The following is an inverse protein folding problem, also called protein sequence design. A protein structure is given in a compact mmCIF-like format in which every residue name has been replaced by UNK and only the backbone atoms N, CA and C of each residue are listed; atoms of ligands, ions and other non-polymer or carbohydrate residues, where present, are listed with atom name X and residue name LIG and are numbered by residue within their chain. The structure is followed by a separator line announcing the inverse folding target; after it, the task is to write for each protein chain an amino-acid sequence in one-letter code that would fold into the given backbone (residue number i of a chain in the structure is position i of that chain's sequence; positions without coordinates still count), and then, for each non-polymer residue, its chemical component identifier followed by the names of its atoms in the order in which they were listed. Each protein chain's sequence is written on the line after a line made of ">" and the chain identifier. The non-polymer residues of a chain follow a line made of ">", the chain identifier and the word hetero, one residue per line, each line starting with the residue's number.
data_IF_703365195085
#
_entry.id   IF_703365195085
#
_cell.length_a   1.000
_cell.length_b   1.000
_cell.length_c   1.000
_cell.angle_alpha   90.00
_cell.angle_beta   90.00
_cell.angle_gamma   90.00
#
_symmetry.space_group_name_H-M   'P 1'
#
loop_
_entity.id
_entity.type
_entity.pdbx_description
1 polymer ?
#
# COMPACT_ATOMS: atom_id res chain seq x y z
N UNK A 1 -1.53 -11.19 10.19
CA UNK A 1 -0.55 -11.16 10.82
C UNK A 1 -1.42 -10.24 12.17
N UNK A 2 -1.15 -10.28 13.16
CA UNK A 2 -2.09 -9.86 13.95
C UNK A 2 -1.61 -8.34 14.57
N UNK A 3 -2.34 -7.39 14.00
CA UNK A 3 -2.62 -5.90 14.41
C UNK A 3 -3.21 -5.40 15.29
N UNK A 4 -2.76 -5.73 16.84
CA UNK A 4 -3.68 -5.85 17.85
C UNK A 4 -3.44 -4.66 18.66
N UNK A 5 -4.47 -4.38 19.37
CA UNK A 5 -4.05 -2.89 20.48
C UNK A 5 -3.08 -3.13 21.47
N UNK A 6 -2.42 -1.75 21.47
CA UNK A 6 -0.95 -2.30 22.31
C UNK A 6 0.48 -2.03 21.64
N UNK A 7 0.59 -1.95 20.39
CA UNK A 7 1.53 -1.94 19.50
C UNK A 7 3.06 -1.11 20.14
N UNK A 8 3.90 -1.72 20.07
CA UNK A 8 4.94 -0.90 20.75
C UNK A 8 6.34 -0.38 19.75
N UNK A 9 7.08 0.62 19.34
CA UNK A 9 7.93 0.99 18.66
C UNK A 9 8.65 -0.03 17.87
N UNK A 10 8.79 -1.11 18.69
CA UNK A 10 9.94 -2.48 18.87
C UNK A 10 9.08 -3.73 18.05
N UNK A 11 8.08 -2.99 17.60
CA UNK A 11 7.14 -4.11 16.94
C UNK A 11 7.47 -3.27 15.62
N UNK A 12 7.22 -2.16 15.23
CA UNK A 12 7.38 -1.48 13.89
C UNK A 12 8.83 -2.51 13.11
N UNK A 13 9.82 -1.89 13.79
CA UNK A 13 11.45 -2.45 13.27
C UNK A 13 11.29 -3.84 12.55
N UNK A 14 10.57 -4.51 13.71
CA UNK A 14 10.32 -6.36 13.69
C UNK A 14 9.41 -6.20 12.60
N UNK A 15 8.45 -5.25 12.39
CA UNK A 15 7.33 -5.92 11.04
C UNK A 15 8.21 -5.10 9.59
N UNK A 16 9.02 -4.38 9.43
CA UNK A 16 9.82 -3.70 8.60
C UNK A 16 10.84 -4.66 7.77
N UNK A 17 11.26 -5.68 9.08
CA UNK A 17 11.90 -6.53 8.40
C UNK A 17 11.48 -7.62 7.95
N UNK A 18 10.31 -8.11 8.98
CA UNK A 18 9.28 -9.38 8.42
C UNK A 18 8.98 -8.91 7.23
N UNK A 19 8.40 -7.93 6.50
CA UNK A 19 8.23 -7.40 5.47
C UNK A 19 9.10 -7.65 4.27
N UNK A 20 10.25 -7.17 4.38
CA UNK A 20 11.45 -7.16 3.59
C UNK A 20 11.60 -8.69 3.47
N UNK A 21 11.35 -9.64 4.49
CA UNK A 21 11.89 -11.10 4.61
C UNK A 21 10.45 -11.57 3.75
N UNK A 22 8.99 -11.48 3.45
CA UNK A 22 8.19 -11.99 2.91
C UNK A 22 7.65 -11.80 1.85
N UNK A 23 8.00 -12.97 1.25
CA UNK A 23 7.63 -12.89 0.14
C UNK A 23 6.13 -12.89 -0.27
N UNK A 24 5.59 -12.04 -0.51
CA UNK A 24 4.37 -11.61 -0.82
C UNK A 24 4.19 -11.86 -2.51
N UNK A 25 4.14 -13.08 -2.74
CA UNK A 25 3.96 -13.69 -4.27
C UNK A 25 2.54 -12.54 -4.85
N UNK A 26 2.87 -11.24 -5.21
CA UNK A 26 1.62 -10.64 -6.01
C UNK A 26 2.12 -11.01 -6.97
N UNK A 27 1.21 -11.87 -7.99
CA UNK A 27 0.72 -12.01 -9.02
C UNK A 27 -0.56 -11.15 -10.32
N UNK A 28 0.07 -11.07 -10.85
CA UNK A 28 -0.89 -10.07 -11.94
C UNK A 28 -1.54 -10.79 -12.42
N UNK A 29 -1.80 -12.28 -12.86
CA UNK A 29 -2.57 -12.87 -13.16
C UNK A 29 -3.71 -13.18 -11.96
N UNK A 30 -3.59 -13.39 -10.93
CA UNK A 30 -4.81 -13.63 -10.07
C UNK A 30 -5.71 -12.80 -9.28
N UNK A 31 -5.33 -11.35 -10.13
CA UNK A 31 -6.60 -10.22 -9.93
C UNK A 31 -6.96 -9.14 -11.37
N UNK A 32 -7.93 -7.93 -10.62
CA UNK A 32 -8.59 -8.09 -11.86
C UNK A 32 -7.99 -6.66 -12.10
N UNK A 33 -6.88 -6.91 -13.35
CA UNK A 33 -5.92 -5.41 -13.64
C UNK A 33 -6.39 -4.48 -14.31
N UNK A 34 -7.75 -4.65 -14.98
CA UNK A 34 -8.65 -3.58 -15.07
C UNK A 34 -9.44 -2.49 -14.61
N UNK A 35 -9.81 -3.09 -13.67
CA UNK A 35 -10.39 -2.19 -12.73
C UNK A 35 -9.01 -1.53 -11.59
N UNK A 36 -8.04 -2.27 -11.53
CA UNK A 36 -6.82 -1.98 -11.09
C UNK A 36 -6.33 -0.57 -11.68
N UNK A 37 -6.42 -0.79 -13.60
CA UNK A 37 -5.86 0.48 -13.98
C UNK A 37 -7.22 1.42 -13.77
N UNK A 38 -8.58 1.32 -14.37
CA UNK A 38 -9.54 2.35 -13.75
C UNK A 38 -9.40 3.17 -12.67
N UNK A 39 -9.62 2.44 -11.44
CA UNK A 39 -8.97 2.95 -10.00
C UNK A 39 -8.02 3.46 -10.23
N UNK A 40 -6.63 3.54 -10.53
CA UNK A 40 -5.40 4.34 -10.38
C UNK A 40 -5.81 5.64 -11.21
N UNK A 41 -6.26 5.20 -12.11
CA UNK A 41 -6.38 6.40 -13.39
C UNK A 41 -7.21 7.24 -12.95
N UNK A 42 -8.44 6.75 -12.35
CA UNK A 42 -9.47 7.79 -11.57
C UNK A 42 -8.66 8.64 -10.56
N UNK A 43 -7.55 8.02 -10.20
CA UNK A 43 -6.62 8.81 -8.66
C UNK A 43 -5.56 9.75 -9.32
N UNK A 44 -5.23 9.25 -10.32
CA UNK A 44 -3.94 9.80 -10.87
C UNK A 44 -3.82 11.48 -10.91
N UNK A 45 -4.77 12.26 -10.89
CA UNK A 45 -4.84 14.14 -10.41
C UNK A 45 -4.56 13.52 -9.00
N UNK A 46 -5.02 13.21 -8.03
CA UNK A 46 -4.92 13.00 -6.60
C UNK A 46 -3.55 12.86 -5.99
N UNK A 47 -3.11 11.87 -6.81
CA UNK A 47 -1.61 11.12 -6.56
C UNK A 47 -0.37 12.62 -6.85
N UNK A 48 -0.59 12.98 -8.22
CA UNK A 48 0.06 14.34 -8.69
C UNK A 48 -0.17 15.27 -8.23
N UNK A 49 -1.13 15.84 -7.01
CA UNK A 49 -1.41 16.74 -6.33
C UNK A 49 -0.53 16.63 -5.06
N UNK A 50 -0.48 15.46 -4.72
CA UNK A 50 0.62 14.92 -3.37
C UNK A 50 2.15 15.38 -3.75
N UNK A 51 2.53 15.11 -4.57
CA UNK A 51 3.92 15.13 -5.57
C UNK A 51 4.04 16.80 -5.19
N UNK A 52 3.25 17.85 -5.08
CA UNK A 52 3.06 19.01 -5.55
C UNK A 52 3.18 19.21 -3.99
N UNK A 53 3.09 18.93 -2.79
CA UNK A 53 3.19 19.19 -1.45
C UNK A 53 4.59 18.91 -0.91
N UNK A 54 5.51 19.93 -0.42
CA UNK A 54 6.82 20.10 -0.47
C UNK A 54 7.22 19.17 1.29
N UNK A 55 6.01 19.70 2.00
CA UNK A 55 6.04 18.73 3.20
C UNK A 55 6.16 17.11 3.05
N UNK A 56 5.39 16.61 2.23
CA UNK A 56 5.63 15.36 1.38
C UNK A 56 6.95 14.57 1.05
N UNK A 57 7.41 15.87 0.21
CA UNK A 57 8.74 15.15 -0.61
C UNK A 57 9.73 15.26 0.27
N UNK A 58 10.12 16.44 1.70
CA UNK A 58 11.16 15.74 2.65
C UNK A 58 11.27 14.58 2.92
N UNK A 59 10.05 13.35 3.12
CA UNK A 59 10.00 12.28 3.13
C UNK A 59 10.28 11.41 2.07
N UNK A 60 11.93 10.95 1.86
CA UNK A 60 12.13 9.84 1.19
C UNK A 60 11.14 9.01 0.70
N UNK A 61 11.06 8.03 1.73
CA UNK A 61 10.07 6.82 1.75
C UNK A 61 8.47 7.02 0.99
N UNK A 62 7.88 8.26 1.34
CA UNK A 62 6.40 8.25 0.73
C UNK A 62 6.60 8.95 -0.42
N UNK A 63 7.56 9.80 -1.39
CA UNK A 63 7.80 9.94 -2.38
C UNK A 63 8.30 8.68 -3.46
N UNK A 64 9.01 7.91 -2.81
CA UNK A 64 9.26 6.48 -3.24
C UNK A 64 8.19 5.49 -3.36
N UNK A 65 6.81 5.50 -2.49
CA UNK A 65 5.78 5.30 -2.49
C UNK A 65 4.89 5.76 -3.69
N UNK A 66 4.72 6.87 -3.80
CA UNK A 66 3.98 7.61 -5.36
C UNK A 66 4.66 7.41 -6.61
N UNK A 67 6.08 7.56 -6.32
CA UNK A 67 6.64 6.85 -7.95
C UNK A 67 6.29 5.33 -8.04
N UNK A 68 6.34 4.66 -7.30
CA UNK A 68 6.11 3.19 -7.14
C UNK A 68 4.44 2.98 -7.72
N UNK A 69 3.44 3.56 -6.91
CA UNK A 69 2.09 3.78 -7.83
C UNK A 69 2.15 4.30 -8.93
N UNK A 70 2.58 5.44 -9.14
CA UNK A 70 2.35 6.39 -10.25
C UNK A 70 3.08 5.26 -11.18
N UNK A 71 4.30 5.07 -11.21
CA UNK A 71 4.70 4.03 -12.30
C UNK A 71 4.36 2.75 -12.92
N UNK A 72 3.35 1.50 -11.88
CA UNK A 72 2.84 1.05 -11.95
C UNK A 72 1.14 1.28 -12.73
N UNK A 73 0.59 2.52 -12.34
CA UNK A 73 -0.44 3.40 -13.00
C UNK A 73 0.32 3.30 -14.75
N UNK A 74 1.13 3.86 -14.83
CA UNK A 74 1.90 4.02 -16.38
C UNK A 74 1.62 2.88 -17.28
N UNK A 75 2.53 1.88 -16.39
CA UNK A 75 2.43 0.46 -17.14
C UNK A 75 0.84 0.32 -17.42
N UNK A 76 0.15 -0.34 -16.69
CA UNK A 76 -1.44 -0.42 -16.78
C UNK A 76 -2.46 0.26 -17.79
N UNK A 77 -1.67 1.87 -17.75
CA UNK A 77 -2.13 2.48 -18.31
C UNK A 77 -2.04 2.88 -19.96
N UNK A 78 -0.37 2.12 -20.06
CA UNK A 78 -0.09 1.76 -21.73
C UNK A 78 -0.68 0.57 -22.25
N UNK A 79 -0.77 -0.36 -21.69
CA UNK A 79 -1.82 -1.35 -22.20
C UNK A 79 -3.36 -1.91 -22.47
N UNK A 80 -3.79 -1.43 -24.04
CA UNK A 80 -5.44 -1.71 -24.28
C UNK A 80 -5.82 -2.91 -23.76
N UNK A 81 -5.23 -4.28 -23.69
CA UNK A 81 -5.72 -5.22 -23.22
C UNK A 81 -4.86 -5.92 -22.01
N UNK A 82 -5.36 -6.86 -21.16
CA UNK A 82 -4.51 -7.62 -20.27
C UNK A 82 -5.09 -9.05 -20.73
N UNK A 83 -5.31 -9.17 -22.04
CA UNK A 83 -5.90 -11.00 -22.69
C UNK A 83 -4.86 -10.89 -23.51
N UNK A 84 -4.09 -12.17 -22.82
CA UNK A 84 -2.42 -12.84 -23.39
C UNK A 84 -1.36 -12.53 -23.48
N UNK A 85 -1.25 -11.76 -22.35
CA UNK A 85 0.02 -11.11 -22.07
C UNK A 85 1.35 -12.23 -22.37
N UNK A 86 2.07 -12.16 -22.78
CA UNK A 86 3.19 -12.85 -22.43
C UNK A 86 3.81 -12.63 -21.09
N UNK A 87 4.31 -14.01 -20.67
CA UNK A 87 4.69 -14.61 -19.04
C UNK A 87 5.68 -13.92 -18.96
N UNK A 88 6.38 -13.08 -19.52
CA UNK A 88 7.74 -12.44 -19.06
C UNK A 88 7.00 -11.05 -18.86
N UNK A 89 5.84 -10.32 -19.35
CA UNK A 89 4.87 -8.89 -19.25
C UNK A 89 3.93 -9.10 -18.14
N UNK A 90 3.70 -10.32 -18.09
CA UNK A 90 2.70 -10.65 -16.26
C UNK A 90 3.91 -11.08 -15.16
N UNK A 91 4.75 -11.35 -15.08
CA UNK A 91 6.05 -11.32 -14.36
C UNK A 91 6.49 -10.02 -14.11
N UNK A 92 6.83 -9.03 -15.13
CA UNK A 92 6.85 -7.40 -14.90
C UNK A 92 6.15 -7.02 -14.29
N UNK A 93 4.90 -7.27 -14.54
CA UNK A 93 3.58 -6.50 -13.82
C UNK A 93 3.52 -7.02 -12.05
N UNK A 94 3.75 -8.05 -12.19
CA UNK A 94 3.65 -8.88 -10.73
C UNK A 94 4.41 -8.19 -9.68
N UNK A 95 5.82 -8.03 -10.68
CA UNK A 95 7.04 -7.35 -9.43
C UNK A 95 6.35 -5.65 -9.54
N UNK A 96 5.44 -5.14 -10.37
CA UNK A 96 5.58 -3.77 -10.58
C UNK A 96 4.38 -3.44 -9.02
N UNK A 97 3.60 -4.35 -9.24
CA UNK A 97 2.38 -4.31 -8.30
C UNK A 97 2.81 -4.77 -6.77
N UNK A 98 4.20 -5.37 -6.41
CA UNK A 98 5.02 -5.90 -5.33
C UNK A 98 5.81 -4.73 -4.90
N UNK A 99 5.91 -4.37 -5.85
CA UNK A 99 7.05 -2.78 -5.72
C UNK A 99 6.07 -1.86 -5.10
N UNK A 100 4.85 -1.28 -5.59
CA UNK A 100 3.64 -0.28 -5.09
C UNK A 100 3.44 -1.26 -3.79
N UNK A 101 2.70 -2.50 -3.63
CA UNK A 101 2.66 -2.71 -2.64
C UNK A 101 3.15 -2.78 -0.85
N UNK A 102 4.37 -3.26 -1.29
CA UNK A 102 5.40 -2.94 -0.34
C UNK A 102 5.80 -1.95 0.10
N UNK A 103 5.84 -0.30 -0.74
CA UNK A 103 5.99 0.72 -0.20
C UNK A 103 4.67 1.37 0.63
N UNK A 104 3.53 1.01 -0.25
CA UNK A 104 2.26 1.59 0.56
C UNK A 104 1.89 0.53 1.78
N UNK A 105 2.74 -0.62 2.20
CA UNK A 105 2.78 -0.98 3.67
C UNK A 105 4.12 -0.48 4.69
N UNK A 106 5.08 0.05 3.65
CA UNK A 106 6.25 0.63 4.87
C UNK A 106 5.39 2.08 4.96
N UNK A 107 4.26 2.79 4.80
CA UNK A 107 4.12 3.81 4.60
C UNK A 107 2.53 3.71 5.90
N UNK A 108 1.72 2.59 5.55
CA UNK A 108 1.01 2.33 6.37
C UNK A 108 1.67 2.07 8.00
N UNK A 109 2.64 1.23 7.96
CA UNK A 109 3.09 0.93 9.31
C UNK A 109 4.02 2.02 9.83
N UNK A 110 4.60 2.81 9.10
CA UNK A 110 4.65 4.45 9.61
C UNK A 110 3.85 5.40 10.44
N UNK A 111 2.80 5.41 9.52
CA UNK A 111 1.65 5.86 9.98
C UNK A 111 0.71 5.17 11.41
N UNK A 112 0.75 4.27 11.53
CA UNK A 112 0.11 3.64 12.59
C UNK A 112 0.92 3.40 13.59
N UNK A 113 1.98 3.38 13.14
CA UNK A 113 3.21 3.78 14.79
C UNK A 113 2.56 5.20 15.08
N UNK A 114 2.97 6.51 13.91
CA UNK A 114 2.57 7.98 14.51
C UNK A 114 1.67 7.88 15.44
N UNK A 115 -0.23 7.34 14.73
CA UNK A 115 -1.10 7.22 15.41
C UNK A 115 -1.26 6.93 16.83
N UNK A 116 -0.69 5.55 16.94
CA UNK A 116 -0.24 4.98 18.17
C UNK A 116 0.18 5.33 19.43
N UNK A 117 1.37 6.49 19.11
CA UNK A 117 2.30 7.16 20.00
C UNK A 117 1.69 9.10 20.29
N UNK A 118 0.85 10.00 19.21
CA UNK A 118 0.61 10.73 19.00
C UNK A 118 -0.89 11.18 19.08
N UNK A 119 -1.62 10.08 18.70
CA UNK A 119 -2.71 10.21 18.36
C UNK A 119 -3.79 8.68 18.84
N UNK A 120 -3.95 8.59 19.96
CA UNK A 120 -4.44 7.08 20.47
C UNK A 120 -5.68 7.11 20.31
N UNK A 121 -6.46 8.17 20.10
CA UNK A 121 -8.00 7.99 19.98
C UNK A 121 -7.96 7.62 17.85
N UNK A 122 -7.43 8.30 17.18
CA UNK A 122 -7.58 7.77 15.90
C UNK A 122 -6.71 6.67 15.63
N UNK A 123 -5.55 5.99 16.62
CA UNK A 123 -5.52 4.83 16.26
C UNK A 123 -6.77 3.59 16.22
N UNK A 124 -6.84 3.61 17.44
CA UNK A 124 -8.18 3.04 17.72
C UNK A 124 -9.18 2.96 16.85
N UNK A 125 -9.56 3.59 16.30
CA UNK A 125 -9.90 3.68 14.96
C UNK A 125 -9.30 2.67 13.34
N UNK A 126 -7.97 3.51 13.25
CA UNK A 126 -7.43 2.82 12.23
C UNK A 126 -6.93 1.07 12.29
N UNK A 127 -7.22 0.72 13.96
CA UNK A 127 -6.92 -0.65 14.06
C UNK A 127 -8.14 -1.75 13.68
N UNK A 128 -9.28 -0.98 14.06
CA UNK A 128 -10.17 -1.20 13.77
C UNK A 128 -10.81 -1.28 12.07
N UNK A 129 -10.26 -0.57 11.53
CA UNK A 129 -10.60 -0.42 9.96
C UNK A 129 -9.45 -0.86 9.36
N UNK A 130 -8.60 -2.11 10.01
CA UNK A 130 -7.34 -2.26 9.37
C UNK A 130 -7.88 -3.60 7.64
N UNK A 131 -7.08 -2.49 7.11
CA UNK A 131 -7.89 -3.95 5.59
C UNK A 131 -7.32 -5.22 5.97
N UNK A 132 -6.40 -5.98 6.74
CA UNK A 132 -5.43 -6.81 6.99
C UNK A 132 -6.64 -7.81 8.46
N UNK A 133 -7.51 -7.61 8.62
CA UNK A 133 -8.48 -7.88 9.54
C UNK A 133 -9.58 -8.49 8.88
N UNK A 134 -9.68 -10.11 8.51
CA UNK A 134 -10.58 -10.21 8.04
C UNK A 134 -12.03 -9.67 8.43
N UNK A 135 -12.34 -9.33 9.55
CA UNK A 135 -13.67 -9.21 10.13
C UNK A 135 -13.80 -8.04 10.44
N UNK A 136 -13.15 -6.70 10.08
CA UNK A 136 -13.34 -5.56 10.34
C UNK A 136 -14.52 -4.88 11.33
N UNK A 137 -14.43 -4.11 12.16
CA UNK A 137 -15.75 -3.86 12.63
C UNK A 137 -15.19 -2.65 13.18
N UNK A 138 -15.88 -1.51 12.89
CA UNK A 138 -15.89 0.09 13.38
C UNK A 138 -16.31 0.51 14.56
N UNK A 139 -17.30 -0.64 14.75
CA UNK A 139 -18.26 -0.58 16.39
C UNK A 139 -17.38 -0.80 17.57
N UNK A 140 -17.60 -0.19 18.33
CA UNK A 140 -16.96 -0.89 19.84
C UNK A 140 -17.85 -1.15 20.37
N UNK A 141 -17.37 -2.98 20.52
CA UNK A 141 -18.13 -3.51 21.38
C UNK A 141 -17.40 -3.61 22.79
N UNK A 142 -18.20 -3.74 23.69
CA UNK A 142 -17.95 -4.23 25.55
C UNK A 142 -17.74 -5.42 25.64
#
# INVERSE_FOLDING_TARGET
>A
MGFRTGWKAADSDTVRRALNGFDHSLDATRGDLFALRELLTAKRPFLLGLLQNPNLLEHETFTELLWAVLHLQEELDARSSFEGLPASDLAHLSGDLKRAYNAILVEWLAYMRHLSTQYPYLYSLAVRRNPYDPEPSVEVRT
#
